data_IF_020385562951
#
_entry.id   IF_020385562951
#
_cell.length_a   1.000
_cell.length_b   1.000
_cell.length_c   1.000
_cell.angle_alpha   90.00
_cell.angle_beta   90.00
_cell.angle_gamma   90.00
#
_symmetry.space_group_name_H-M   'P 1'
#
loop_
_entity.id
_entity.type
_entity.pdbx_description
1 polymer ?
#
# COMPACT_ATOMS: atom_id res chain seq x y z
N UNK A 1 -5.35 16.08 14.26
CA UNK A 1 -4.68 15.94 13.08
C UNK A 1 -4.69 15.03 12.59
N UNK A 2 -5.32 14.96 11.13
CA UNK A 2 -5.06 13.83 10.44
C UNK A 2 -3.63 13.57 9.84
N UNK A 3 -3.31 12.55 9.76
CA UNK A 3 -2.60 11.38 9.58
C UNK A 3 -1.70 11.61 8.11
N UNK A 4 -0.45 12.28 7.28
CA UNK A 4 -0.13 12.04 6.00
C UNK A 4 -0.54 10.90 4.89
N UNK A 5 -0.76 9.52 6.04
CA UNK A 5 -0.99 8.55 5.75
C UNK A 5 -2.41 8.49 5.14
N UNK A 6 -3.10 9.30 5.87
CA UNK A 6 -5.00 9.40 5.70
C UNK A 6 -4.84 9.98 4.46
N UNK A 7 -4.18 11.23 4.41
CA UNK A 7 -4.55 12.04 3.06
C UNK A 7 -3.89 11.40 2.09
N UNK A 8 -3.10 10.55 1.94
CA UNK A 8 -2.68 9.92 1.07
C UNK A 8 -3.57 8.62 0.51
N UNK A 9 -4.66 8.05 1.40
CA UNK A 9 -5.49 7.09 0.87
C UNK A 9 -6.47 7.92 0.31
N UNK A 10 -7.45 8.65 1.18
CA UNK A 10 -7.97 9.80 0.27
C UNK A 10 -7.76 10.10 -1.30
N UNK A 11 -6.53 11.16 -1.32
CA UNK A 11 -6.02 11.72 -2.77
C UNK A 11 -4.96 11.52 -3.13
N UNK A 12 -4.37 10.06 -2.85
CA UNK A 12 -2.90 10.07 -2.70
C UNK A 12 -3.29 9.62 -4.33
N UNK A 13 -1.84 9.08 -5.42
CA UNK A 13 -2.02 8.91 -6.84
C UNK A 13 -2.50 7.51 -7.15
N UNK A 14 -3.67 7.42 -8.00
CA UNK A 14 -4.33 6.13 -7.84
C UNK A 14 -5.14 5.83 -7.16
N UNK A 15 -5.66 7.04 -6.30
CA UNK A 15 -7.21 7.06 -5.68
C UNK A 15 -8.20 7.29 -7.36
N UNK A 16 -8.89 6.35 -7.27
CA UNK A 16 -10.19 6.25 -8.55
C UNK A 16 -11.33 5.84 -7.40
N UNK A 17 -11.89 5.84 -8.51
CA UNK A 17 -14.07 5.25 -7.88
C UNK A 17 -14.16 4.66 -9.09
N UNK A 18 -14.04 3.18 -9.02
CA UNK A 18 -14.84 1.82 -10.01
C UNK A 18 -16.05 2.55 -10.32
N UNK A 19 -16.37 1.97 -11.61
CA UNK A 19 -17.68 1.75 -11.92
C UNK A 19 -18.41 1.06 -10.84
N UNK A 20 -19.62 0.95 -10.95
CA UNK A 20 -21.07 0.34 -9.86
C UNK A 20 -20.75 -1.50 -10.63
N UNK A 21 -20.79 -1.51 -11.76
CA UNK A 21 -20.63 -2.93 -12.40
C UNK A 21 -19.51 -3.55 -11.86
N UNK A 22 -18.86 -3.38 -11.14
CA UNK A 22 -16.92 -3.88 -10.77
C UNK A 22 -18.06 -4.48 -9.54
N UNK A 23 -17.80 -5.99 -9.17
CA UNK A 23 -18.30 -6.64 -8.31
C UNK A 23 -17.35 -7.03 -7.02
N UNK A 24 -15.67 -7.12 -7.68
CA UNK A 24 -14.88 -7.93 -7.25
C UNK A 24 -13.30 -7.95 -8.19
N UNK A 25 -12.58 -7.60 -6.94
CA UNK A 25 -10.97 -7.34 -7.57
C UNK A 25 -10.38 -8.64 -6.61
N UNK A 26 -9.56 -9.50 -7.43
CA UNK A 26 -8.62 -10.55 -6.69
C UNK A 26 -7.21 -9.91 -7.46
N UNK A 27 -6.73 -10.25 -6.46
CA UNK A 27 -5.13 -10.68 -7.06
C UNK A 27 -4.04 -11.23 -6.98
N UNK A 28 -3.46 -12.26 -7.66
CA UNK A 28 -2.39 -13.36 -7.20
C UNK A 28 -1.10 -12.75 -7.82
N UNK A 29 -0.22 -12.96 -6.92
CA UNK A 29 1.40 -13.15 -7.12
C UNK A 29 1.88 -13.87 -6.36
N UNK A 30 3.12 -13.92 -6.35
CA UNK A 30 4.38 -14.41 -5.33
C UNK A 30 5.05 -13.90 -4.15
N UNK A 31 5.37 -14.14 -3.12
CA UNK A 31 5.71 -13.15 -2.42
C UNK A 31 7.44 -13.09 -2.29
N UNK A 32 8.17 -13.49 -3.09
CA UNK A 32 9.46 -12.92 -4.13
C UNK A 32 9.07 -11.90 -5.04
N UNK A 33 10.18 -11.48 -4.92
CA UNK A 33 10.01 -10.26 -5.90
C UNK A 33 10.46 -10.84 -7.75
N UNK A 34 11.32 -12.31 -7.43
CA UNK A 34 11.79 -13.06 -8.77
C UNK A 34 10.91 -12.82 -10.03
N UNK A 35 10.92 -13.38 -10.91
CA UNK A 35 10.31 -13.22 -12.32
C UNK A 35 8.93 -12.38 -12.32
N UNK A 36 9.44 -11.07 -11.89
CA UNK A 36 8.73 -9.81 -12.49
C UNK A 36 7.71 -9.55 -11.51
N UNK A 37 7.21 -10.49 -10.18
CA UNK A 37 6.51 -9.98 -9.72
C UNK A 37 6.45 -8.65 -8.90
N UNK A 38 7.63 -7.55 -8.64
CA UNK A 38 7.68 -6.63 -8.07
C UNK A 38 6.84 -5.44 -8.43
N UNK A 39 6.21 -5.81 -9.46
CA UNK A 39 4.72 -4.22 -9.84
C UNK A 39 3.64 -4.67 -9.25
N UNK A 40 3.26 -5.83 -8.95
CA UNK A 40 2.17 -6.13 -8.54
C UNK A 40 2.24 -6.27 -6.46
N UNK A 41 3.39 -6.70 -6.29
CA UNK A 41 3.80 -5.95 -4.51
C UNK A 41 3.82 -4.78 -4.70
N UNK A 42 4.23 -4.06 -5.45
CA UNK A 42 4.00 -2.30 -4.94
C UNK A 42 2.22 -1.93 -5.38
N UNK A 43 2.16 -2.63 -6.30
CA UNK A 43 0.52 -1.79 -6.61
C UNK A 43 -0.22 -2.38 -5.51
N UNK A 44 0.34 -3.93 -4.64
CA UNK A 44 -1.09 -3.70 -3.52
C UNK A 44 -0.75 -3.09 -2.18
N UNK A 45 1.02 -2.51 -2.32
CA UNK A 45 1.01 -1.90 -0.96
C UNK A 45 1.04 -0.52 -1.20
N UNK A 46 0.94 0.29 -2.35
CA UNK A 46 0.16 1.80 -2.46
C UNK A 46 -0.53 1.85 -3.56
N UNK A 47 -1.31 1.42 -4.19
CA UNK A 47 -2.44 1.78 -5.09
C UNK A 47 -3.66 0.42 -4.37
N UNK A 48 -3.78 -0.46 -4.45
CA UNK A 48 -4.72 -0.95 -3.83
C UNK A 48 -5.66 -0.33 -2.35
N UNK A 49 -4.53 0.03 -1.48
CA UNK A 49 -5.25 0.33 -0.57
C UNK A 49 -6.48 1.97 -0.62
N UNK A 50 -5.63 2.79 -1.56
CA UNK A 50 -6.43 3.98 -2.43
C UNK A 50 -7.56 3.59 -2.62
N UNK A 51 -7.29 2.51 -3.41
CA UNK A 51 -9.04 1.94 -4.54
C UNK A 51 -9.73 1.82 -2.95
N UNK A 52 -9.12 0.82 -2.77
CA UNK A 52 -10.26 0.41 -1.45
C UNK A 52 -11.02 1.58 -0.40
N UNK A 53 -10.17 2.27 -0.04
CA UNK A 53 -10.57 3.86 0.81
C UNK A 53 -11.95 3.89 0.58
N UNK A 54 -11.63 4.30 -1.05
CA UNK A 54 -12.72 4.97 -2.11
C UNK A 54 -13.76 4.35 -2.71
N UNK A 55 -13.67 3.04 -2.49
CA UNK A 55 -14.48 2.01 -3.01
C UNK A 55 -14.76 0.89 -2.33
N UNK A 56 -14.94 1.42 -0.57
CA UNK A 56 -15.49 0.78 0.42
C UNK A 56 -16.19 -0.66 0.46
N UNK A 57 -17.16 -0.64 -0.73
CA UNK A 57 -18.03 -1.83 -1.47
C UNK A 57 -17.75 -2.92 -2.19
N UNK A 58 -16.57 -2.32 -2.82
CA UNK A 58 -16.01 -3.54 -3.65
C UNK A 58 -15.03 -4.37 -2.84
N UNK A 59 -15.05 -6.14 -2.51
CA UNK A 59 -14.04 -6.84 -2.27
C UNK A 59 -12.95 -7.27 -2.85
N UNK A 60 -11.72 -6.93 -2.25
CA UNK A 60 -10.18 -6.99 -2.62
C UNK A 60 -9.84 -7.63 -2.09
N UNK A 61 -9.33 -9.09 -2.78
CA UNK A 61 -9.25 -10.03 -2.39
C UNK A 61 -7.67 -10.03 -2.49
N UNK A 62 -6.85 -10.54 -1.97
CA UNK A 62 -5.63 -11.17 -2.22
C UNK A 62 -5.01 -12.25 -1.93
N UNK A 63 -4.46 -12.91 -2.68
CA UNK A 63 -4.05 -14.20 -2.74
C UNK A 63 -2.34 -14.44 -2.96
N UNK A 64 -1.16 -14.38 -2.32
CA UNK A 64 0.13 -14.46 -2.06
C UNK A 64 0.29 -15.94 -2.14
N UNK A 65 1.74 -16.76 -2.56
CA UNK A 65 2.19 -18.07 -3.04
C UNK A 65 3.99 -17.97 -2.41
N UNK A 66 4.20 -19.34 -2.66
CA UNK A 66 5.18 -19.16 -2.98
C UNK A 66 6.41 -19.43 -4.06
N UNK A 67 5.16 -19.65 -4.80
CA UNK A 67 5.16 -20.23 -6.39
C UNK A 67 5.57 -18.93 -7.30
N UNK A 68 7.06 -19.07 -7.48
CA UNK A 68 7.57 -17.69 -8.67
C UNK A 68 7.07 -17.59 -9.71
N UNK A 69 6.96 -19.02 -10.05
CA UNK A 69 6.88 -19.38 -11.50
C UNK A 69 5.30 -19.02 -12.01
N UNK A 70 4.54 -19.05 -10.96
CA UNK A 70 2.78 -18.49 -11.43
C UNK A 70 3.23 -16.74 -12.03
N UNK A 71 2.70 -16.53 -13.03
CA UNK A 71 2.60 -15.31 -13.74
C UNK A 71 1.44 -14.53 -12.52
N UNK A 72 2.03 -13.05 -12.04
CA UNK A 72 1.29 -12.31 -11.07
C UNK A 72 -0.11 -11.49 -12.29
N UNK A 73 -1.69 -11.88 -11.63
CA UNK A 73 -2.25 -11.60 -12.59
C UNK A 73 -3.08 -11.03 -11.49
N UNK A 74 -4.11 -10.02 -12.24
CA UNK A 74 -5.11 -9.13 -10.94
C UNK A 74 -6.30 -9.51 -12.16
N UNK A 75 -7.40 -9.99 -11.41
CA UNK A 75 -9.04 -10.28 -11.82
C UNK A 75 -9.65 -9.62 -11.21
N UNK A 76 -10.33 -8.91 -12.43
CA UNK A 76 -11.48 -7.81 -12.04
C UNK A 76 -13.25 -8.70 -12.65
N UNK A 77 -13.92 -8.74 -11.60
CA UNK A 77 -15.20 -9.32 -11.85
C UNK A 77 -15.76 -7.83 -12.11
N UNK A 78 -16.12 -8.02 -13.39
CA UNK A 78 -17.52 -6.94 -13.68
C UNK A 78 -19.18 -7.58 -14.45
N UNK A 79 -20.04 -6.88 -13.46
CA UNK A 79 -21.61 -7.53 -13.99
C UNK A 79 -22.07 -7.20 -15.75
N UNK A 80 -22.42 -7.96 -16.09
CA UNK A 80 -22.57 -7.99 -17.32
C UNK A 80 -24.12 -7.18 -17.56
N UNK A 81 -25.25 -7.48 -16.95
CA UNK A 81 -26.43 -6.86 -16.50
C UNK A 81 -26.02 -5.33 -15.66
N UNK A 82 -27.00 -4.50 -16.14
CA UNK A 82 -27.84 -2.91 -15.52
C UNK A 82 -28.53 -3.99 -14.04
N UNK A 83 -27.41 -4.32 -13.41
CA UNK A 83 -27.69 -4.83 -11.91
C UNK A 83 -28.86 -3.52 -11.22
N UNK A 84 -30.38 -3.79 -11.26
CA UNK A 84 -31.89 -3.18 -10.67
C UNK A 84 -31.28 -3.35 -9.05
N UNK A 85 -31.16 -2.05 -8.99
CA UNK A 85 -30.28 -2.08 -6.87
C UNK A 85 -31.24 -3.44 -5.71
N UNK A 86 -32.03 -3.98 -6.55
CA UNK A 86 -32.33 -5.22 -5.50
C UNK A 86 -31.33 -6.51 -5.94
N UNK A 87 -31.07 -6.72 -6.80
CA UNK A 87 -29.61 -7.70 -7.43
C UNK A 87 -28.30 -7.55 -6.84
N UNK A 88 -28.19 -6.68 -6.04
CA UNK A 88 -27.44 -6.32 -5.19
C UNK A 88 -26.98 -7.67 -3.91
N UNK A 89 -28.51 -8.04 -3.64
CA UNK A 89 -28.12 -9.08 -1.95
C UNK A 89 -28.14 -10.64 -2.70
N UNK A 90 -28.29 -10.90 -4.10
CA UNK A 90 -28.39 -12.24 -4.79
C UNK A 90 -27.28 -13.07 -5.09
N UNK A 91 -26.14 -11.99 -5.49
CA UNK A 91 -24.97 -12.81 -6.28
C UNK A 91 -24.00 -13.00 -4.83
N UNK A 92 -24.00 -13.17 -3.18
CA UNK A 92 -22.94 -13.27 -2.50
C UNK A 92 -22.30 -14.74 -2.90
N UNK A 93 -21.58 -14.96 -3.82
CA UNK A 93 -20.92 -16.43 -3.59
C UNK A 93 -19.86 -16.25 -2.68
N UNK A 94 -19.24 -17.18 -2.11
CA UNK A 94 -18.48 -17.04 -0.70
C UNK A 94 -17.32 -16.49 -1.46
N UNK A 95 -17.20 -15.05 -0.73
CA UNK A 95 -15.83 -14.54 -0.61
C UNK A 95 -14.80 -15.12 -0.34
N UNK A 96 -13.67 -15.67 -0.73
CA UNK A 96 -12.64 -15.89 -0.10
C UNK A 96 -11.91 -15.24 0.62
N UNK A 97 -11.38 -15.18 1.93
CA UNK A 97 -10.62 -14.41 2.63
C UNK A 97 -9.46 -14.32 1.92
N UNK A 98 -8.51 -13.42 2.30
CA UNK A 98 -7.11 -12.89 1.75
C UNK A 98 -6.12 -13.84 2.22
N UNK A 99 -5.30 -14.64 1.42
CA UNK A 99 -4.49 -15.68 1.94
C UNK A 99 -2.48 -15.47 1.91
N UNK A 100 -2.20 -16.22 2.53
CA UNK A 100 -0.35 -15.72 2.68
C UNK A 100 0.01 -17.40 2.10
N UNK A 101 -0.42 -18.12 1.69
CA UNK A 101 -0.25 -19.58 1.45
C UNK A 101 -0.99 -20.17 0.02
N UNK A 102 -1.62 -19.36 -0.51
CA UNK A 102 -2.05 -19.56 -2.13
C UNK A 102 -3.69 -20.41 -1.77
N UNK A 103 -4.15 -20.32 -0.42
CA UNK A 103 -5.22 -20.86 -0.29
C UNK A 103 -6.63 -19.93 -1.00
N UNK A 104 -6.23 -18.82 -1.51
CA UNK A 104 -7.79 -17.59 -1.85
C UNK A 104 -7.08 -17.16 -3.58
N UNK A 105 -7.10 -18.87 -4.12
CA UNK A 105 -7.05 -18.87 -5.77
C UNK A 105 -8.70 -18.11 -6.39
N UNK A 106 -8.45 -17.39 -7.33
CA UNK A 106 -9.24 -16.74 -8.28
C UNK A 106 -10.63 -17.86 -8.23
N UNK A 107 -11.94 -17.54 -8.54
CA UNK A 107 -12.89 -17.90 -8.36
C UNK A 107 -13.46 -17.73 -10.07
N UNK A 108 -14.64 -18.84 -10.60
CA UNK A 108 -14.97 -18.71 -12.20
C UNK A 108 -15.84 -17.25 -11.73
N UNK A 109 -15.89 -16.75 -12.72
CA UNK A 109 -17.14 -16.07 -12.86
C UNK A 109 -18.82 -16.09 -13.04
N UNK A 110 -19.81 -15.75 -11.82
CA UNK A 110 -21.11 -15.85 -12.03
C UNK A 110 -21.60 -15.75 -13.16
N UNK A 111 -22.67 -16.40 -13.43
CA UNK A 111 -23.43 -16.11 -14.53
C UNK A 111 -23.72 -15.43 -15.57
N UNK A 112 -23.44 -13.82 -14.66
CA UNK A 112 -24.09 -12.35 -14.94
C UNK A 112 -22.79 -12.11 -14.96
N UNK A 113 -21.53 -12.56 -14.58
CA UNK A 113 -20.30 -11.72 -14.85
C UNK A 113 -19.34 -11.87 -15.59
N UNK A 114 -18.69 -10.75 -16.08
CA UNK A 114 -17.42 -11.03 -17.24
C UNK A 114 -16.31 -11.50 -16.43
N UNK A 115 -14.97 -11.56 -16.88
CA UNK A 115 -13.93 -11.26 -16.24
C UNK A 115 -12.75 -10.61 -17.22
N UNK A 116 -12.09 -9.50 -16.53
CA UNK A 116 -11.17 -8.84 -16.81
C UNK A 116 -9.69 -9.10 -16.59
N UNK A 117 -8.45 -9.65 -17.40
CA UNK A 117 -7.91 -10.26 -16.47
C UNK A 117 -6.29 -9.38 -16.72
N UNK A 118 -5.75 -8.70 -16.11
CA UNK A 118 -4.66 -7.85 -16.09
C UNK A 118 -2.99 -8.45 -15.67
N UNK A 119 -2.62 -9.14 -16.78
CA UNK A 119 -1.14 -9.33 -16.62
C UNK A 119 -0.38 -8.39 -15.83
N UNK A 120 0.52 -8.95 -14.44
CA UNK A 120 1.19 -7.84 -14.19
C UNK A 120 3.00 -7.67 -13.93
N UNK A 121 2.96 -9.01 -15.09
CA UNK A 121 4.41 -9.39 -15.10
C UNK A 121 5.78 -8.47 -15.59
N UNK A 122 6.20 -8.17 -14.96
CA UNK A 122 7.49 -7.48 -15.28
C UNK A 122 6.49 -5.77 -15.71
N UNK A 123 5.53 -5.49 -15.15
CA UNK A 123 5.19 -4.40 -15.35
C UNK A 123 5.41 -3.43 -13.84
N UNK A 124 5.73 -1.87 -14.00
CA UNK A 124 5.55 -0.73 -13.25
C UNK A 124 4.39 -0.70 -12.55
N UNK A 125 4.15 -0.50 -11.15
CA UNK A 125 2.78 -0.52 -10.60
C UNK A 125 1.87 0.42 -11.02
N UNK A 126 2.45 1.78 -11.76
CA UNK A 126 1.77 2.91 -12.60
C UNK A 126 1.11 2.13 -13.70
N UNK A 127 2.21 1.52 -14.70
CA UNK A 127 1.49 0.92 -15.71
C UNK A 127 0.55 -0.03 -16.04
N UNK A 128 0.31 -0.52 -14.53
CA UNK A 128 -0.78 -1.45 -13.95
C UNK A 128 -2.24 -1.09 -13.73
N UNK A 129 -2.19 0.48 -12.74
CA UNK A 129 -2.94 1.33 -12.52
C UNK A 129 -3.86 2.05 -14.01
N UNK A 130 -3.19 2.27 -14.86
CA UNK A 130 -3.38 3.16 -15.98
C UNK A 130 -4.06 1.97 -16.79
N UNK A 131 -3.76 0.01 -16.78
CA UNK A 131 -4.28 -0.69 -17.66
C UNK A 131 -5.74 -0.98 -16.70
N UNK A 132 -5.64 -0.99 -15.54
CA UNK A 132 -6.73 -1.31 -14.99
C UNK A 132 -8.11 0.09 -15.36
N UNK A 133 -7.50 1.45 -14.76
CA UNK A 133 -8.78 2.45 -15.22
C UNK A 133 -8.34 2.22 -16.90
N UNK A 134 -7.93 2.45 -17.73
CA UNK A 134 -8.64 2.18 -18.83
C UNK A 134 -9.08 0.43 -19.41
N UNK A 135 -9.35 -0.45 -19.14
CA UNK A 135 -10.07 -1.93 -19.07
C UNK A 135 -11.32 -1.78 -18.34
N UNK A 136 -11.35 -1.02 -16.53
CA UNK A 136 -12.40 -1.12 -16.09
C UNK A 136 -13.32 0.47 -16.39
N UNK A 137 -12.48 1.14 -17.04
CA UNK A 137 -12.90 2.60 -16.77
C UNK A 137 -13.46 3.30 -15.67
N UNK A 138 -12.32 3.17 -14.89
CA UNK A 138 -12.46 3.84 -13.41
C UNK A 138 -11.99 5.56 -13.19
N UNK A 139 -12.56 6.20 -12.50
CA UNK A 139 -12.35 7.71 -12.58
C UNK A 139 -11.97 8.06 -11.81
N UNK A 140 -10.10 8.70 -12.33
CA UNK A 140 -9.07 8.89 -11.60
C UNK A 140 -9.64 10.32 -10.27
N UNK A 141 -9.50 10.07 -8.96
CA UNK A 141 -9.74 11.72 -8.02
C UNK A 141 -8.74 12.31 -8.31
N UNK A 142 -8.84 13.79 -8.29
CA UNK A 142 -8.34 14.62 -8.37
C UNK A 142 -8.16 15.49 -6.93
N UNK A 143 -6.58 15.95 -7.02
CA UNK A 143 -7.07 16.59 -5.30
C UNK A 143 -7.71 17.79 -5.12
N UNK A 144 -8.55 18.17 -3.90
CA UNK A 144 -9.01 19.14 -3.84
C UNK A 144 -8.22 20.49 -3.09
N UNK A 145 -8.36 22.08 -3.98
CA UNK A 145 -8.03 22.64 -3.16
C UNK A 145 -7.70 22.81 -2.03
N UNK A 146 -8.21 22.02 -0.89
CA UNK A 146 -8.49 22.02 0.42
C UNK A 146 -7.34 21.22 0.78
N UNK A 147 -7.78 19.80 -0.19
CA UNK A 147 -6.45 18.73 0.33
C UNK A 147 -5.08 18.67 0.38
N UNK A 148 -5.00 19.64 -1.25
CA UNK A 148 -3.61 20.35 -0.79
C UNK A 148 -3.01 21.40 -0.47
N UNK A 149 -3.75 22.19 0.28
CA UNK A 149 -3.64 23.09 1.54
C UNK A 149 -3.29 22.17 3.05
N UNK A 150 -3.84 21.29 2.95
CA UNK A 150 -3.42 20.54 4.38
C UNK A 150 -2.32 19.53 4.08
N UNK A 151 -1.91 18.80 3.00
CA UNK A 151 -0.48 18.17 2.51
C UNK A 151 0.33 19.30 2.83
N UNK A 152 0.18 20.37 2.72
CA UNK A 152 1.12 21.49 2.75
C UNK A 152 1.60 21.71 4.29
N UNK A 153 1.00 22.07 4.98
CA UNK A 153 0.78 22.15 6.22
C UNK A 153 1.39 20.92 6.80
N UNK A 154 0.61 19.66 6.51
CA UNK A 154 1.50 18.59 7.03
C UNK A 154 3.24 18.34 6.61
N UNK A 155 3.54 18.41 5.32
CA UNK A 155 4.77 18.17 5.01
C UNK A 155 5.29 19.88 6.14
N UNK A 156 5.51 20.70 5.88
CA UNK A 156 6.11 21.85 6.88
C UNK A 156 6.19 21.34 8.35
N UNK A 157 4.88 20.60 8.92
CA UNK A 157 5.45 20.27 10.26
C UNK A 157 6.41 18.72 9.99
N UNK A 158 6.21 17.81 9.15
CA UNK A 158 7.30 17.07 9.29
C UNK A 158 8.12 17.68 8.66
N UNK A 159 8.94 18.75 8.42
CA UNK A 159 9.98 18.69 8.08
C UNK A 159 10.49 19.92 9.49
N UNK A 160 9.82 20.28 9.75
CA UNK A 160 10.12 21.11 11.06
C UNK A 160 10.43 19.87 12.34
N UNK A 161 9.79 18.66 12.30
CA UNK A 161 9.64 17.61 12.96
C UNK A 161 10.92 16.92 13.37
N UNK A 162 11.24 17.00 11.75
CA UNK A 162 12.90 16.16 11.27
C UNK A 162 14.17 17.25 11.77
N UNK A 163 14.16 18.34 11.20
CA UNK A 163 15.29 18.95 11.92
C UNK A 163 15.12 19.20 13.09
N UNK A 164 13.85 19.37 14.20
CA UNK A 164 14.29 18.96 15.35
C UNK A 164 14.68 17.89 16.16
N UNK A 165 15.04 16.87 15.49
CA UNK A 165 15.09 15.87 15.66
C UNK A 165 15.95 15.52 15.52
N UNK A 166 16.81 16.00 14.44
CA UNK A 166 18.32 15.72 14.57
C UNK A 166 18.87 16.61 14.76
N UNK A 167 18.71 18.35 15.86
CA UNK A 167 18.95 18.80 16.67
C UNK A 167 19.17 18.53 17.73
N UNK A 168 18.05 17.41 18.10
CA UNK A 168 18.26 16.69 19.54
C UNK A 168 19.53 15.38 19.45
N UNK A 169 19.24 14.95 18.57
CA UNK A 169 20.27 13.77 18.12
C UNK A 169 21.49 14.26 18.54
N UNK A 170 22.01 15.70 17.40
CA UNK A 170 23.41 16.54 17.86
C UNK A 170 23.61 16.34 19.58
N UNK A 171 22.46 16.98 20.07
CA UNK A 171 22.88 17.48 21.52
C UNK A 171 23.28 16.24 22.41
N UNK A 172 22.83 15.45 21.98
CA UNK A 172 22.91 13.67 22.51
C UNK A 172 24.04 12.94 22.24
N UNK A 173 24.14 13.22 21.17
CA UNK A 173 25.76 12.61 20.57
C UNK A 173 26.83 13.27 21.16
N UNK A 174 26.92 14.47 21.02
CA UNK A 174 27.74 15.69 22.11
C UNK A 174 27.75 15.06 23.35
N UNK A 175 26.83 15.13 23.99
CA UNK A 175 26.91 14.57 25.88
C UNK A 175 27.52 12.89 26.11
N UNK A 176 26.94 12.27 24.97
CA UNK A 176 27.12 11.21 25.10
C UNK A 176 28.93 10.94 24.50
N UNK A 177 29.46 10.99 23.83
CA UNK A 177 30.97 11.90 23.79
C UNK A 177 31.71 12.25 24.94
N UNK A 178 31.14 13.45 25.24
CA UNK A 178 31.76 13.98 26.69
C UNK A 178 31.89 13.11 27.65
N UNK A 179 30.57 12.48 27.84
CA UNK A 179 30.55 11.42 28.81
C UNK A 179 31.68 10.40 28.83
N UNK A 180 31.74 9.81 27.45
CA UNK A 180 32.82 8.44 27.28
C UNK A 180 34.01 9.04 27.22
N UNK A 181 34.18 10.60 26.89
CA UNK A 181 35.60 10.81 27.18
C UNK A 181 35.85 11.32 28.53
N UNK A 182 35.42 11.40 29.75
CA UNK A 182 35.25 11.73 30.50
C UNK A 182 35.44 10.28 31.69
N UNK A 183 34.67 9.29 31.20
CA UNK A 183 34.98 7.97 31.58
C UNK A 183 36.38 7.27 31.10
N UNK A 184 36.60 8.00 30.46
CA UNK A 184 38.21 6.99 29.25
C UNK A 184 39.12 8.17 30.61
N UNK A 185 38.97 8.99 30.69
CA UNK A 185 39.71 9.71 31.72
C UNK A 185 40.06 9.39 33.07
N UNK A 186 38.59 9.38 33.27
CA UNK A 186 38.52 8.81 35.07
C UNK A 186 39.03 7.61 35.36
N UNK A 187 38.85 6.80 34.17
CA UNK A 187 39.17 5.29 34.15
C UNK A 187 41.07 5.24 34.00
N UNK A 188 41.63 6.01 33.41
CA UNK A 188 43.09 6.16 33.30
C UNK A 188 43.90 6.76 34.23
N UNK A 189 43.15 7.70 34.87
CA UNK A 189 43.89 8.76 36.31
C UNK A 189 43.49 7.65 37.56
N UNK A 190 42.53 6.93 37.74
CA UNK A 190 42.68 6.32 38.53
C UNK A 190 43.38 5.08 38.85
N UNK A 191 44.12 5.07 37.63
CA UNK A 191 45.39 3.14 37.63
C UNK A 191 46.59 3.89 37.98
N UNK A 192 46.69 5.38 38.73
CA UNK A 192 48.33 5.63 38.99
C UNK A 192 48.07 5.79 40.70
N UNK A 193 47.37 5.73 41.25
CA UNK A 193 47.27 6.09 43.00
C UNK A 193 47.41 5.19 43.72
N UNK A 194 47.75 3.41 43.09
CA UNK A 194 48.63 1.98 43.71
C UNK A 194 48.87 1.33 43.21
N UNK A 195 50.36 2.11 43.42
CA UNK A 195 51.76 1.74 43.13
C UNK A 195 52.25 2.33 44.46
N UNK A 196 52.34 2.58 45.64
CA UNK A 196 53.66 2.79 46.58
C UNK A 196 53.51 1.98 47.87
#
# INVERSE_FOLDING_TARGET
MISLQLLNLRMGPGAAILPAEVSQIHMDFAMRTHNGHMGAKKFWREYLPRLKYNNPGVPMIVNRHSQNDETPTMTVYVRTAVATAGDAAANTAPQPASSRVGLSKAQPPASNERVVHIDMKNKHSTNILEQLIAQVGAVPLRPTPEDTAEWQGLEELRKQGNASRDRINAIKAEKEREATMLQRARAAGGATDDAA
#
